data_IF_553669542207
#
_entry.id   IF_553669542207
#
_cell.length_a   1.000
_cell.length_b   1.000
_cell.length_c   1.000
_cell.angle_alpha   90.00
_cell.angle_beta   90.00
_cell.angle_gamma   90.00
#
_symmetry.space_group_name_H-M   'P 1'
#
loop_
_entity.id
_entity.type
_entity.pdbx_description
1 polymer ?
#
# COMPACT_ATOMS: atom_id res chain seq x y z
N UNK A 1 -32.17 49.46 -71.35
CA UNK A 1 -32.36 48.18 -71.85
C UNK A 1 -30.77 47.76 -72.53
N UNK A 2 -30.09 46.74 -71.79
CA UNK A 2 -30.45 45.71 -70.80
C UNK A 2 -29.72 45.45 -69.44
N UNK A 3 -30.28 44.57 -68.70
CA UNK A 3 -29.65 43.45 -67.69
C UNK A 3 -28.44 43.32 -67.25
N UNK A 4 -28.22 42.92 -65.95
CA UNK A 4 -27.66 41.18 -65.37
C UNK A 4 -27.42 41.75 -64.22
N UNK A 5 -29.18 40.69 -63.58
CA UNK A 5 -29.54 40.62 -62.03
C UNK A 5 -29.31 39.25 -61.87
N UNK A 6 -28.65 38.65 -62.04
CA UNK A 6 -28.34 37.04 -62.02
C UNK A 6 -27.07 36.47 -61.21
N UNK A 7 -26.96 37.35 -60.24
CA UNK A 7 -25.80 36.45 -59.17
C UNK A 7 -26.86 36.08 -57.46
N UNK A 8 -27.57 35.50 -57.70
CA UNK A 8 -28.42 35.33 -56.52
C UNK A 8 -27.80 33.48 -56.48
N UNK A 9 -26.63 33.59 -56.07
CA UNK A 9 -26.24 31.91 -55.70
C UNK A 9 -26.68 31.50 -54.09
N UNK A 10 -27.77 30.37 -54.66
CA UNK A 10 -28.85 29.77 -54.16
C UNK A 10 -27.64 28.54 -53.27
N UNK A 11 -27.51 29.19 -51.52
CA UNK A 11 -26.89 28.41 -50.91
C UNK A 11 -28.06 27.58 -50.40
N UNK A 12 -27.94 26.00 -50.89
CA UNK A 12 -28.45 24.59 -50.48
C UNK A 12 -27.88 24.82 -49.47
N UNK A 13 -28.92 25.18 -48.20
CA UNK A 13 -28.39 24.65 -46.65
C UNK A 13 -28.59 23.10 -47.07
N UNK A 14 -27.97 22.29 -46.55
CA UNK A 14 -28.04 21.15 -46.75
C UNK A 14 -29.29 20.88 -45.35
N UNK A 15 -30.25 20.08 -45.86
CA UNK A 15 -31.33 20.09 -44.24
C UNK A 15 -30.82 18.78 -43.46
N UNK A 16 -30.19 18.93 -42.09
CA UNK A 16 -29.95 18.04 -41.18
C UNK A 16 -30.81 16.81 -41.16
N UNK A 17 -30.26 15.62 -41.52
CA UNK A 17 -31.58 14.35 -41.52
C UNK A 17 -31.10 13.97 -39.71
N UNK A 18 -32.08 14.01 -39.09
CA UNK A 18 -32.44 13.88 -37.53
C UNK A 18 -32.06 11.97 -37.33
N UNK A 19 -31.55 11.85 -36.35
CA UNK A 19 -31.13 10.18 -36.02
C UNK A 19 -32.42 9.59 -35.59
N UNK A 20 -32.14 8.28 -36.22
CA UNK A 20 -32.51 7.29 -35.63
C UNK A 20 -33.26 7.18 -34.06
N UNK A 21 -34.04 6.45 -33.40
CA UNK A 21 -34.25 6.12 -32.23
C UNK A 21 -33.15 4.90 -31.72
N UNK A 22 -33.23 4.34 -32.79
CA UNK A 22 -32.34 2.51 -32.73
C UNK A 22 -31.12 3.17 -32.68
N UNK A 23 -30.17 4.51 -33.61
CA UNK A 23 -29.17 5.21 -33.41
C UNK A 23 -28.91 5.63 -32.14
N UNK A 24 -29.81 6.18 -31.12
CA UNK A 24 -29.92 6.57 -30.30
C UNK A 24 -30.15 5.51 -28.86
N UNK A 25 -30.03 4.80 -29.08
CA UNK A 25 -30.11 3.38 -28.88
C UNK A 25 -28.82 2.66 -28.41
N UNK A 26 -28.36 2.63 -29.61
CA UNK A 26 -27.47 1.81 -30.04
C UNK A 26 -26.19 2.86 -29.30
N UNK A 27 -25.59 4.24 -29.67
CA UNK A 27 -24.80 4.92 -29.25
C UNK A 27 -25.34 5.04 -27.64
N UNK A 28 -25.83 4.85 -26.57
CA UNK A 28 -26.29 5.46 -25.64
C UNK A 28 -25.93 3.95 -24.84
N UNK A 29 -25.91 2.50 -25.60
CA UNK A 29 -25.75 1.11 -24.85
C UNK A 29 -24.39 1.12 -25.05
N UNK A 30 -23.60 1.26 -26.65
CA UNK A 30 -22.40 1.62 -26.54
C UNK A 30 -21.38 2.87 -25.45
N UNK A 31 -22.02 3.36 -25.08
CA UNK A 31 -21.08 4.57 -24.11
C UNK A 31 -21.55 3.91 -22.85
N UNK A 32 -22.35 3.48 -22.02
CA UNK A 32 -22.38 2.80 -21.18
C UNK A 32 -21.61 1.49 -20.96
N UNK A 33 -21.39 0.89 -21.65
CA UNK A 33 -20.78 -0.24 -21.93
C UNK A 33 -19.06 0.08 -21.91
N UNK A 34 -18.55 1.22 -22.28
CA UNK A 34 -17.45 1.76 -22.48
C UNK A 34 -17.18 2.36 -21.05
N UNK A 35 -18.02 2.94 -20.29
CA UNK A 35 -18.13 3.65 -18.94
C UNK A 35 -18.19 2.37 -18.32
N UNK A 36 -18.69 1.47 -18.34
CA UNK A 36 -18.40 0.08 -17.37
C UNK A 36 -17.37 -0.51 -17.46
N UNK A 37 -16.48 -1.04 -18.72
CA UNK A 37 -15.30 -1.49 -18.70
C UNK A 37 -14.09 -0.13 -17.85
N UNK A 38 -14.04 0.84 -18.21
CA UNK A 38 -13.41 1.87 -17.66
C UNK A 38 -13.16 1.66 -16.09
N UNK A 39 -14.41 2.32 -15.47
CA UNK A 39 -14.70 1.93 -14.10
C UNK A 39 -14.53 0.77 -13.00
N UNK A 40 -14.40 0.05 -13.98
CA UNK A 40 -14.54 -1.81 -13.06
C UNK A 40 -12.31 -1.61 -13.39
N UNK A 41 -11.68 -0.97 -14.39
CA UNK A 41 -10.41 -1.13 -14.64
C UNK A 41 -10.02 -0.06 -13.22
N UNK A 42 -10.56 1.17 -13.43
CA UNK A 42 -10.19 1.93 -12.15
C UNK A 42 -10.35 1.28 -10.69
N UNK A 43 -11.51 0.67 -10.92
CA UNK A 43 -11.67 0.31 -8.93
C UNK A 43 -10.82 -0.66 -8.96
N UNK A 44 -10.48 -1.70 -9.68
CA UNK A 44 -9.40 -2.57 -9.55
C UNK A 44 -7.91 -2.34 -9.53
N UNK A 45 -7.34 -1.12 -10.14
CA UNK A 45 -6.02 -0.25 -10.22
C UNK A 45 -5.99 0.49 -8.92
N UNK A 46 -7.31 1.02 -8.50
CA UNK A 46 -7.63 1.68 -6.94
C UNK A 46 -7.09 0.93 -5.86
N UNK A 47 -7.88 -0.36 -5.61
CA UNK A 47 -7.21 -1.48 -4.79
C UNK A 47 -5.83 -2.42 -4.89
N UNK A 48 -5.98 -2.77 -6.26
CA UNK A 48 -4.34 -3.05 -6.59
C UNK A 48 -3.34 -2.04 -5.71
N UNK A 49 -3.46 -0.66 -5.87
CA UNK A 49 -2.60 0.46 -5.65
C UNK A 49 -2.45 0.44 -3.40
N UNK A 50 -4.11 0.36 -3.02
CA UNK A 50 -3.90 0.13 -1.85
C UNK A 50 -3.22 -1.14 -1.39
N UNK A 51 -3.75 -2.42 -1.79
CA UNK A 51 -3.03 -3.08 -1.46
C UNK A 51 -1.30 -3.64 -1.50
N UNK A 52 -0.69 -3.08 -2.52
CA UNK A 52 0.69 -2.48 -2.81
C UNK A 52 1.24 -1.59 -1.53
N UNK A 53 0.42 -0.30 -1.23
CA UNK A 53 0.96 0.05 -0.23
C UNK A 53 0.72 -0.47 1.10
N UNK A 54 -0.27 -1.83 1.61
CA UNK A 54 -0.49 -2.26 2.76
C UNK A 54 1.26 -3.29 2.46
N UNK A 55 1.33 -3.71 1.78
CA UNK A 55 2.07 -4.96 1.53
C UNK A 55 3.39 -4.18 1.57
N UNK A 56 3.35 -2.84 1.19
CA UNK A 56 4.72 -1.96 1.03
C UNK A 56 5.17 -1.57 3.05
N UNK A 57 4.22 -1.42 3.47
CA UNK A 57 4.25 -1.09 4.76
C UNK A 57 4.62 -2.14 6.06
N UNK A 58 4.05 -3.74 5.22
CA UNK A 58 4.35 -4.67 5.82
C UNK A 58 5.72 -5.23 5.72
N UNK A 59 6.62 -4.80 4.78
CA UNK A 59 7.70 -5.33 4.47
C UNK A 59 8.96 -4.02 4.99
N UNK A 60 8.60 -2.81 4.68
CA UNK A 60 9.45 -2.08 5.82
C UNK A 60 9.44 -1.96 6.88
N UNK A 61 8.49 -2.44 7.82
CA UNK A 61 7.98 -2.47 9.24
C UNK A 61 8.84 -4.13 9.68
N UNK A 62 8.37 -4.86 9.03
CA UNK A 62 9.30 -6.30 9.00
C UNK A 62 10.50 -5.64 7.99
N UNK A 63 11.37 -5.59 7.96
CA UNK A 63 13.16 -5.18 7.97
C UNK A 63 13.74 -4.09 9.34
N UNK A 64 12.65 -3.03 9.44
CA UNK A 64 12.33 -2.63 10.67
C UNK A 64 12.86 -3.73 11.89
N UNK A 65 11.72 -4.16 12.49
CA UNK A 65 11.94 -5.26 13.46
C UNK A 65 12.99 -6.15 13.39
N UNK A 66 13.63 -6.33 12.45
CA UNK A 66 14.47 -7.65 12.03
C UNK A 66 15.84 -6.57 12.25
N UNK A 67 15.75 -5.35 12.04
CA UNK A 67 17.54 -4.77 12.28
C UNK A 67 17.40 -4.55 13.87
N UNK A 68 16.42 -4.12 14.17
CA UNK A 68 16.34 -4.00 15.77
C UNK A 68 16.90 -4.58 16.75
N UNK A 69 16.26 -6.26 16.22
CA UNK A 69 16.47 -7.82 16.65
C UNK A 69 17.86 -8.04 16.49
N UNK A 70 18.71 -7.32 15.18
CA UNK A 70 19.79 -8.13 15.21
C UNK A 70 20.64 -6.98 16.19
N UNK A 71 20.42 -6.08 15.72
CA UNK A 71 21.56 -4.94 16.85
C UNK A 71 21.26 -5.36 18.57
N UNK A 72 20.24 -5.80 18.97
CA UNK A 72 20.15 -6.52 20.62
C UNK A 72 21.04 -7.55 20.64
N UNK A 73 20.85 -8.54 19.36
CA UNK A 73 21.87 -10.02 19.58
C UNK A 73 23.41 -9.93 19.24
N UNK A 74 23.61 -8.63 18.72
CA UNK A 74 24.84 -8.46 18.57
C UNK A 74 25.47 -7.83 20.11
N UNK A 75 24.71 -6.99 20.65
CA UNK A 75 24.92 -6.59 22.25
C UNK A 75 25.12 -7.88 23.32
N UNK A 76 24.23 -8.54 23.27
CA UNK A 76 23.52 -9.99 23.65
C UNK A 76 24.88 -10.85 23.93
N UNK A 77 25.03 -10.62 25.37
CA UNK A 77 26.78 -10.97 26.10
C UNK A 77 27.79 -9.72 25.51
N UNK A 78 27.52 -8.80 25.70
CA UNK A 78 28.47 -8.23 25.55
C UNK A 78 28.96 -7.14 26.48
N UNK A 79 29.71 -7.59 27.49
CA UNK A 79 29.78 -6.76 28.99
C UNK A 79 30.52 -5.67 29.41
N UNK A 80 30.97 -5.09 28.46
CA UNK A 80 32.32 -4.18 27.68
C UNK A 80 33.46 -4.52 28.79
N UNK A 81 33.83 -3.19 29.51
CA UNK A 81 35.47 -3.44 30.11
C UNK A 81 35.32 -4.96 31.36
N UNK A 82 33.74 -5.19 31.38
CA UNK A 82 33.76 -6.32 32.67
C UNK A 82 34.60 -8.10 32.61
N UNK A 83 35.15 -8.10 32.63
CA UNK A 83 36.07 -9.28 32.45
C UNK A 83 34.71 -10.27 32.93
N UNK A 84 34.15 -11.69 32.59
CA UNK A 84 33.71 -12.40 34.12
C UNK A 84 34.58 -13.22 34.68
N UNK A 85 35.89 -13.34 34.28
CA UNK A 85 36.71 -14.36 34.74
C UNK A 85 37.15 -13.35 36.34
N UNK A 86 37.55 -12.58 35.82
CA UNK A 86 37.69 -11.06 37.01
C UNK A 86 36.53 -11.46 38.24
N UNK A 87 35.18 -11.87 38.03
CA UNK A 87 34.37 -12.00 38.98
C UNK A 87 34.15 -13.50 39.78
N UNK A 88 34.92 -13.82 40.47
CA UNK A 88 34.62 -15.11 40.72
C UNK A 88 33.40 -15.54 41.04
N UNK A 89 33.02 -17.37 41.18
CA UNK A 89 31.99 -17.53 40.76
C UNK A 89 31.13 -17.51 41.54
N UNK A 90 29.84 -17.17 41.52
CA UNK A 90 28.62 -17.06 42.18
C UNK A 90 28.78 -17.78 43.84
N UNK A 91 29.07 -16.99 44.95
CA UNK A 91 29.38 -18.39 46.32
C UNK A 91 28.25 -19.07 46.43
N UNK A 92 26.58 -18.91 45.47
CA UNK A 92 25.95 -19.88 46.10
C UNK A 92 24.88 -19.52 44.61
N UNK A 93 25.33 -20.83 44.06
CA UNK A 93 24.57 -21.06 43.16
C UNK A 93 22.65 -21.03 43.44
N UNK A 94 21.80 -20.17 43.20
CA UNK A 94 20.09 -20.54 43.36
C UNK A 94 19.17 -21.47 42.99
N UNK A 95 19.29 -22.19 44.15
CA UNK A 95 18.21 -23.53 44.09
C UNK A 95 17.44 -23.89 42.93
N UNK A 96 17.32 -23.72 41.57
CA UNK A 96 16.15 -24.14 40.38
C UNK A 96 14.88 -24.15 40.88
N UNK A 97 14.73 -25.32 41.77
CA UNK A 97 13.14 -25.87 41.99
C UNK A 97 12.94 -24.80 43.42
N UNK A 98 13.51 -23.84 44.32
CA UNK A 98 13.27 -23.10 44.93
C UNK A 98 12.14 -22.07 44.68
N UNK A 99 10.52 -22.20 45.10
CA UNK A 99 9.73 -20.85 44.46
C UNK A 99 9.79 -19.87 45.25
N UNK A 100 10.24 -19.66 46.36
CA UNK A 100 10.40 -18.80 47.37
C UNK A 100 10.56 -17.71 46.70
N UNK A 101 9.96 -16.16 47.21
CA UNK A 101 10.25 -15.24 46.76
C UNK A 101 11.42 -14.39 46.94
N UNK A 102 12.19 -14.62 48.17
CA UNK A 102 13.26 -14.74 48.97
C UNK A 102 14.54 -14.64 47.94
N UNK A 103 14.55 -16.04 47.32
CA UNK A 103 15.38 -17.02 46.66
C UNK A 103 15.50 -16.91 45.05
N UNK A 104 14.09 -16.05 44.76
CA UNK A 104 14.06 -15.09 43.24
C UNK A 104 15.20 -13.60 43.30
N UNK A 105 15.20 -13.37 44.46
CA UNK A 105 15.04 -12.00 44.45
C UNK A 105 16.88 -11.81 44.38
N UNK A 106 17.87 -12.99 45.25
CA UNK A 106 18.95 -13.07 45.02
C UNK A 106 19.71 -13.30 43.95
N UNK A 107 18.66 -14.13 42.90
CA UNK A 107 18.81 -13.92 41.76
C UNK A 107 19.34 -12.45 40.44
N UNK A 108 18.21 -11.76 40.82
CA UNK A 108 18.28 -10.22 40.03
C UNK A 108 19.46 -9.91 40.61
N UNK A 109 20.36 -9.68 41.62
CA UNK A 109 20.96 -8.33 42.25
C UNK A 109 22.23 -8.95 41.83
N UNK A 110 23.25 -9.47 40.58
CA UNK A 110 24.40 -9.86 40.29
C UNK A 110 24.87 -9.39 38.80
#
# INVERSE_FOLDING_TARGET
MTANSLLRGCMRARASRGFTLVEMMVGITLGLLVLAVVTTVFVNVSSNRRDMERTGRQIENGRFAIQLLADDIVNAGYFGELDPNDIGPPPTSPDPCSTSVGDMRSMVLM
#
